data_IF_130685435068
#
_entry.id   IF_130685435068
#
_cell.length_a   1.000
_cell.length_b   1.000
_cell.length_c   1.000
_cell.angle_alpha   90.00
_cell.angle_beta   90.00
_cell.angle_gamma   90.00
#
_symmetry.space_group_name_H-M   'P 1'
#
loop_
_entity.id
_entity.type
_entity.pdbx_description
1 polymer ?
#
# COMPACT_ATOMS: atom_id res chain seq x y z
N UNK A 1 -9.63 26.66 17.03
CA UNK A 1 -9.27 25.86 16.96
C UNK A 1 -7.97 26.16 16.28
N UNK A 2 -6.88 25.22 16.94
CA UNK A 2 -5.45 25.17 16.51
C UNK A 2 -5.17 24.47 15.21
N UNK A 3 -4.98 24.95 14.00
CA UNK A 3 -4.92 23.96 12.79
C UNK A 3 -3.48 23.48 13.27
N UNK A 4 -3.49 22.24 12.96
CA UNK A 4 -2.52 21.43 12.58
C UNK A 4 -1.64 21.81 11.20
N UNK A 5 -0.17 22.01 11.28
CA UNK A 5 0.86 22.29 10.68
C UNK A 5 0.86 21.02 9.22
N UNK A 6 0.99 21.49 8.09
CA UNK A 6 1.27 20.40 7.25
C UNK A 6 2.68 19.78 7.54
N UNK A 7 2.71 18.51 7.32
CA UNK A 7 3.99 17.67 7.63
C UNK A 7 4.11 16.71 6.19
N UNK A 8 5.18 17.40 6.17
CA UNK A 8 5.22 16.65 4.49
C UNK A 8 6.23 15.45 4.36
N UNK A 9 7.42 15.70 5.71
CA UNK A 9 8.19 14.54 5.82
C UNK A 9 7.80 13.72 7.55
N UNK A 10 7.88 12.05 7.36
CA UNK A 10 7.80 11.41 8.57
C UNK A 10 8.71 11.28 9.29
N UNK A 11 7.89 11.97 10.57
CA UNK A 11 9.64 11.64 11.68
C UNK A 11 9.96 10.39 11.62
N UNK A 12 11.37 10.64 11.84
CA UNK A 12 12.15 9.18 12.25
C UNK A 12 11.98 8.79 12.86
N UNK A 13 11.12 7.62 12.66
CA UNK A 13 11.33 6.27 13.45
C UNK A 13 12.06 5.06 12.86
N UNK A 14 11.92 4.13 13.39
CA UNK A 14 12.92 3.00 13.53
C UNK A 14 12.70 2.29 12.16
N UNK A 15 13.21 1.97 11.37
CA UNK A 15 12.61 1.24 10.30
C UNK A 15 12.27 0.08 10.58
N UNK A 16 11.38 -0.71 9.86
CA UNK A 16 10.18 -1.93 9.83
C UNK A 16 11.56 -2.85 9.82
N UNK A 17 11.57 -4.05 10.14
CA UNK A 17 13.05 -5.09 9.77
C UNK A 17 12.49 -5.29 8.08
N UNK A 18 13.93 -5.67 7.22
CA UNK A 18 13.38 -6.19 6.21
C UNK A 18 12.89 -6.78 5.66
N UNK A 19 11.80 -6.88 4.62
CA UNK A 19 11.46 -8.09 4.32
C UNK A 19 11.44 -8.79 2.53
N UNK A 20 10.88 -9.75 2.43
CA UNK A 20 11.22 -10.13 1.15
C UNK A 20 10.56 -9.26 -0.22
N UNK A 21 9.21 -8.68 0.28
CA UNK A 21 8.13 -7.96 -0.55
C UNK A 21 8.83 -6.28 -0.16
N UNK A 22 10.51 -6.49 0.38
CA UNK A 22 10.27 -4.57 -0.23
C UNK A 22 11.77 -4.46 -1.07
N UNK A 23 12.01 -5.42 -1.93
CA UNK A 23 12.90 -6.34 -3.17
C UNK A 23 12.33 -6.30 -4.27
N UNK A 24 12.96 -6.11 -5.24
CA UNK A 24 12.30 -6.56 -6.67
C UNK A 24 13.47 -8.15 -6.70
N UNK A 25 12.89 -8.62 -7.62
CA UNK A 25 13.11 -9.63 -7.87
C UNK A 25 14.87 -10.02 -8.15
N UNK A 26 15.82 -9.05 -8.79
CA UNK A 26 16.88 -9.13 -8.72
C UNK A 26 17.77 -8.89 -7.08
N UNK A 27 17.39 -8.34 -6.20
CA UNK A 27 17.58 -7.72 -4.94
C UNK A 27 16.93 -9.28 -4.10
N UNK A 28 15.99 -9.50 -4.45
CA UNK A 28 15.55 -11.13 -3.50
C UNK A 28 16.33 -12.27 -3.91
N UNK A 29 17.16 -12.50 -5.29
CA UNK A 29 17.97 -13.18 -5.73
C UNK A 29 18.98 -12.97 -4.88
N UNK A 30 20.10 -11.56 -4.64
CA UNK A 30 20.95 -11.61 -3.25
C UNK A 30 20.58 -11.73 -2.40
N UNK A 31 19.78 -11.19 -1.87
CA UNK A 31 19.39 -11.23 -0.55
C UNK A 31 18.87 -12.98 0.03
N UNK A 32 18.93 -13.84 -0.40
CA UNK A 32 18.70 -15.49 -0.55
C UNK A 32 20.14 -15.45 -0.90
N UNK A 33 21.13 -15.45 -1.64
CA UNK A 33 22.53 -15.96 -1.60
C UNK A 33 23.40 -15.18 -0.71
N UNK A 34 22.89 -13.87 -0.08
CA UNK A 34 23.73 -13.49 0.90
C UNK A 34 23.03 -14.44 2.43
N UNK A 35 21.97 -15.22 2.38
CA UNK A 35 21.77 -16.05 3.20
C UNK A 35 22.37 -17.53 3.25
N UNK A 36 23.30 -17.63 2.07
CA UNK A 36 23.56 -19.29 2.44
C UNK A 36 22.55 -19.86 0.68
N UNK A 37 21.55 -19.53 0.49
CA UNK A 37 20.77 -20.60 -0.39
C UNK A 37 21.01 -20.46 -1.76
N UNK A 38 20.98 -20.98 -2.83
CA UNK A 38 20.83 -20.97 -4.26
C UNK A 38 19.84 -20.04 -4.83
N UNK A 39 20.26 -18.86 -5.29
CA UNK A 39 19.69 -17.64 -5.81
C UNK A 39 18.42 -17.79 -7.30
N UNK A 40 18.08 -19.31 -7.43
CA UNK A 40 16.91 -20.14 -7.43
C UNK A 40 15.56 -19.92 -6.30
N UNK A 41 15.69 -20.31 -5.21
CA UNK A 41 15.22 -20.25 -3.97
C UNK A 41 14.35 -18.95 -3.79
N UNK A 42 15.02 -17.80 -4.24
CA UNK A 42 14.11 -16.57 -4.47
C UNK A 42 12.55 -16.49 -5.08
N UNK A 43 12.88 -17.38 -6.17
CA UNK A 43 11.95 -17.40 -7.05
C UNK A 43 11.05 -18.06 -6.98
N UNK A 44 11.27 -19.39 -5.80
CA UNK A 44 10.28 -20.66 -5.02
C UNK A 44 9.33 -19.51 -3.96
N UNK A 45 10.07 -19.26 -3.36
CA UNK A 45 10.30 -18.39 -1.92
C UNK A 45 9.34 -17.26 -1.93
N UNK A 46 9.08 -16.55 -3.23
CA UNK A 46 8.23 -15.34 -4.00
C UNK A 46 7.06 -15.99 -4.33
N UNK A 47 6.79 -16.69 -5.00
CA UNK A 47 5.73 -17.76 -5.34
C UNK A 47 4.99 -18.40 -4.25
N UNK A 48 5.52 -18.80 -3.31
CA UNK A 48 4.79 -18.87 -2.23
C UNK A 48 4.34 -17.63 -1.19
N UNK A 49 4.63 -16.65 -1.22
CA UNK A 49 4.47 -15.20 -0.53
C UNK A 49 3.42 -14.72 -1.74
N UNK A 50 3.62 -14.31 -2.92
CA UNK A 50 3.05 -13.78 -4.14
C UNK A 50 1.65 -14.04 -4.83
N UNK A 51 1.73 -15.58 -4.85
CA UNK A 51 0.92 -16.60 -5.38
C UNK A 51 0.29 -17.42 -4.44
N UNK A 52 0.73 -18.00 -3.18
CA UNK A 52 0.15 -18.74 -2.11
C UNK A 52 -0.46 -18.05 -0.70
N UNK A 53 0.07 -16.78 -0.52
CA UNK A 53 -0.10 -15.64 0.25
C UNK A 53 0.39 -15.75 1.42
N UNK A 54 1.69 -17.12 1.72
CA UNK A 54 2.42 -17.66 2.88
C UNK A 54 2.95 -16.38 3.36
N UNK A 55 2.54 -16.47 4.86
CA UNK A 55 3.58 -15.49 5.60
C UNK A 55 4.83 -16.22 6.07
N UNK A 56 4.74 -17.42 6.46
CA UNK A 56 6.06 -18.36 7.54
C UNK A 56 6.80 -18.76 6.00
N UNK A 57 7.98 -18.99 6.66
CA UNK A 57 8.87 -20.08 5.83
C UNK A 57 8.28 -21.52 5.80
N UNK A 58 8.07 -21.65 7.27
CA UNK A 58 7.25 -23.02 7.66
C UNK A 58 6.38 -23.55 7.08
N UNK A 59 5.46 -22.85 6.21
CA UNK A 59 4.53 -23.05 4.89
C UNK A 59 4.68 -23.32 4.27
N UNK A 60 6.25 -23.49 3.28
CA UNK A 60 7.22 -23.59 2.18
C UNK A 60 7.35 -24.85 2.11
N UNK A 61 6.17 -25.87 1.89
CA UNK A 61 6.31 -27.16 1.69
C UNK A 61 7.47 -28.08 0.77
N UNK A 62 7.60 -26.95 -0.62
CA UNK A 62 8.85 -26.87 -1.99
C UNK A 62 10.68 -26.31 -1.04
N UNK A 63 10.72 -25.78 0.42
CA UNK A 63 11.69 -25.48 0.60
C UNK A 63 11.98 -26.41 1.86
N UNK A 64 13.41 -27.17 1.65
CA UNK A 64 13.67 -27.97 2.69
C UNK A 64 14.22 -27.38 3.89
N UNK A 65 14.25 -28.36 4.81
CA UNK A 65 14.21 -27.71 6.28
C UNK A 65 15.43 -26.60 6.62
N UNK A 66 16.54 -26.91 5.78
CA UNK A 66 17.82 -25.99 5.79
C UNK A 66 17.72 -24.60 5.35
N UNK A 67 17.00 -24.44 4.24
CA UNK A 67 16.36 -23.68 3.44
C UNK A 67 15.63 -22.84 4.57
N UNK A 68 14.44 -23.21 4.41
CA UNK A 68 13.38 -22.72 5.51
C UNK A 68 14.11 -21.66 6.83
N UNK A 69 14.86 -22.37 7.78
CA UNK A 69 16.04 -21.87 8.97
C UNK A 69 16.69 -20.73 7.85
N UNK A 70 17.23 -21.16 7.26
CA UNK A 70 18.59 -19.82 6.10
C UNK A 70 17.35 -18.45 5.89
N UNK A 71 16.25 -18.86 5.30
CA UNK A 71 15.20 -18.02 5.10
C UNK A 71 14.75 -17.42 5.80
N UNK A 72 13.89 -17.85 7.16
CA UNK A 72 13.16 -17.05 7.52
C UNK A 72 13.70 -15.46 8.29
N UNK A 73 14.81 -15.24 8.38
CA UNK A 73 14.86 -13.96 8.17
C UNK A 73 14.22 -12.88 7.23
N UNK A 74 13.68 -13.33 6.10
CA UNK A 74 13.05 -12.77 5.01
C UNK A 74 11.54 -12.34 5.16
N UNK A 75 10.89 -13.00 6.25
CA UNK A 75 9.35 -13.21 6.00
C UNK A 75 9.47 -12.84 7.84
N UNK A 76 9.67 -11.71 8.12
CA UNK A 76 9.16 -10.93 9.27
C UNK A 76 8.00 -10.95 9.62
N UNK A 77 7.35 -10.55 10.38
CA UNK A 77 6.18 -10.28 11.12
C UNK A 77 5.96 -8.72 11.24
N UNK A 78 5.03 -8.18 10.03
CA UNK A 78 5.16 -6.93 9.62
C UNK A 78 3.66 -6.25 10.78
N UNK A 79 2.67 -6.85 10.45
CA UNK A 79 1.59 -6.40 10.55
C UNK A 79 0.85 -7.56 11.64
N UNK A 80 0.21 -7.29 12.83
CA UNK A 80 -0.24 -7.79 13.12
C UNK A 80 -1.75 -7.49 13.50
N UNK A 81 -3.02 -8.12 13.37
CA UNK A 81 -4.20 -7.41 13.59
C UNK A 81 -4.46 -7.60 14.58
N UNK A 82 -4.94 -6.13 15.43
CA UNK A 82 -5.35 -5.98 16.46
C UNK A 82 -6.95 -5.96 16.69
N UNK A 83 -7.75 -5.39 15.89
CA UNK A 83 -9.20 -5.52 15.39
C UNK A 83 -9.52 -5.76 14.73
N UNK A 84 -10.99 -6.53 14.21
CA UNK A 84 -11.50 -6.81 13.16
C UNK A 84 -13.18 -6.68 12.96
N UNK A 85 -13.53 -5.51 12.51
CA UNK A 85 -15.08 -5.23 11.97
C UNK A 85 -15.34 -5.54 10.69
N UNK A 86 -16.64 -6.32 10.85
CA UNK A 86 -17.30 -6.50 9.57
C UNK A 86 -18.61 -5.74 9.24
N UNK A 87 -19.20 -5.91 8.22
CA UNK A 87 -20.47 -4.88 8.31
C UNK A 87 -21.32 -5.38 6.53
N UNK A 88 -22.10 -5.09 6.19
CA UNK A 88 -22.89 -5.47 4.77
C UNK A 88 -23.35 -7.12 4.71
N UNK A 89 -23.56 -7.63 5.52
CA UNK A 89 -23.00 -9.16 5.78
C UNK A 89 -21.90 -9.90 5.61
N UNK A 90 -20.77 -9.72 6.13
CA UNK A 90 -19.63 -10.14 5.81
C UNK A 90 -18.90 -9.60 4.39
N UNK A 91 -19.73 -8.96 3.69
CA UNK A 91 -19.16 -8.35 2.46
C UNK A 91 -18.23 -6.94 2.73
N UNK A 92 -17.99 -6.62 3.79
CA UNK A 92 -17.15 -5.76 3.96
C UNK A 92 -16.16 -6.02 5.56
N UNK A 93 -15.10 -6.05 5.22
CA UNK A 93 -14.08 -6.23 6.48
C UNK A 93 -13.07 -5.05 7.15
N UNK A 94 -13.34 -4.15 7.56
CA UNK A 94 -11.99 -3.55 8.86
C UNK A 94 -11.18 -4.13 9.39
N UNK A 95 -10.35 -4.18 9.35
CA UNK A 95 -8.61 -4.99 10.09
C UNK A 95 -7.83 -3.10 10.58
N UNK A 96 -7.60 -3.28 11.71
CA UNK A 96 -7.15 -2.68 12.44
C UNK A 96 -5.83 -3.08 12.60
N UNK A 97 -4.48 -2.62 11.97
CA UNK A 97 -3.33 -3.15 12.43
C UNK A 97 -2.49 -2.98 13.38
N UNK A 98 -0.98 -3.61 14.04
CA UNK A 98 -0.18 -3.22 14.68
C UNK A 98 0.62 -3.34 14.21
N UNK A 99 1.63 -2.45 13.62
CA UNK A 99 3.19 -2.44 13.29
C UNK A 99 3.98 -2.74 14.09
N UNK A 100 5.53 -2.98 13.51
CA UNK A 100 6.57 -3.46 14.90
C UNK A 100 6.67 -2.34 15.70
N UNK A 101 6.34 -0.98 15.55
CA UNK A 101 6.78 0.40 16.38
C UNK A 101 5.37 0.56 17.20
N UNK A 102 4.56 -0.14 16.94
CA UNK A 102 3.15 0.18 18.03
C UNK A 102 2.47 0.96 17.20
N UNK A 103 2.50 1.69 16.27
CA UNK A 103 1.95 2.37 15.47
C UNK A 103 0.46 1.70 14.56
N UNK A 104 -0.45 2.46 14.78
CA UNK A 104 -2.10 1.82 14.05
C UNK A 104 -1.87 2.51 12.74
N UNK A 105 -2.43 1.20 11.74
CA UNK A 105 -3.36 1.46 10.28
C UNK A 105 -4.39 1.02 10.33
N UNK A 106 -5.37 1.26 9.19
CA UNK A 106 -6.47 0.22 8.70
C UNK A 106 -6.41 -0.35 7.31
N UNK A 107 -6.57 -1.16 7.18
CA UNK A 107 -7.42 -1.53 5.70
C UNK A 107 -8.74 -2.17 5.74
N UNK A 108 -9.62 -2.01 4.56
CA UNK A 108 -10.95 -1.88 4.53
C UNK A 108 -11.02 -2.71 3.08
N UNK A 109 -11.10 -4.44 3.42
CA UNK A 109 -11.40 -5.46 2.19
C UNK A 109 -12.79 -5.32 1.89
N UNK A 110 -13.56 -5.29 0.80
CA UNK A 110 -14.94 -5.08 0.44
C UNK A 110 -15.01 -5.69 -1.05
N UNK A 111 -16.19 -6.80 -0.83
CA UNK A 111 -16.88 -7.36 -2.02
C UNK A 111 -18.03 -6.72 -2.58
N UNK A 112 -17.80 -6.70 -3.90
CA UNK A 112 -18.85 -5.89 -4.76
C UNK A 112 -19.45 -7.05 -5.60
N UNK A 113 -20.59 -7.27 -6.42
CA UNK A 113 -20.73 -8.01 -7.21
C UNK A 113 -20.06 -8.43 -8.23
N UNK A 114 -19.18 -7.84 -8.83
CA UNK A 114 -18.14 -8.43 -10.10
C UNK A 114 -16.67 -7.86 -9.67
N UNK A 115 -16.41 -7.37 -8.27
CA UNK A 115 -14.92 -7.13 -7.90
C UNK A 115 -14.76 -7.47 -6.54
N UNK A 116 -13.28 -7.67 -6.13
CA UNK A 116 -13.24 -7.72 -4.75
C UNK A 116 -12.24 -6.19 -4.70
N UNK A 117 -11.98 -5.61 -3.59
CA UNK A 117 -11.43 -4.56 -3.76
C UNK A 117 -10.99 -4.25 -2.01
N UNK A 118 -9.43 -4.11 -2.53
CA UNK A 118 -8.88 -3.50 -0.99
C UNK A 118 -8.58 -1.71 -0.77
N UNK A 119 -8.86 -1.20 0.00
CA UNK A 119 -9.16 0.12 0.53
C UNK A 119 -7.34 0.30 1.35
N UNK A 120 -6.42 0.36 1.25
CA UNK A 120 -4.74 0.44 1.90
C UNK A 120 -4.49 1.48 1.85
N UNK A 121 -3.38 1.52 3.32
CA UNK A 121 -3.24 2.64 3.81
C UNK A 121 -1.30 2.43 3.43
N UNK A 122 -0.90 4.27 2.69
CA UNK A 122 0.19 4.29 2.36
C UNK A 122 1.21 5.15 3.58
N UNK A 123 0.55 5.47 4.49
CA UNK A 123 1.60 5.75 5.72
C UNK A 123 0.63 5.64 7.24
N UNK A 124 1.01 5.81 7.90
CA UNK A 124 0.64 6.07 9.48
C UNK A 124 0.32 7.31 10.19
N UNK A 125 -1.00 7.57 10.15
CA UNK A 125 -1.22 9.13 10.13
C UNK A 125 -1.35 9.36 8.42
N UNK A 126 -1.34 11.00 8.60
CA UNK A 126 -1.31 11.56 7.13
C UNK A 126 -1.26 13.37 7.77
N UNK A 127 0.08 13.99 6.84
CA UNK A 127 0.11 15.09 7.42
C UNK A 127 -0.64 16.33 6.61
N UNK A 128 -1.64 16.41 5.55
CA UNK A 128 -1.91 16.72 5.14
C UNK A 128 -2.74 17.99 5.81
N UNK A 129 -3.48 17.20 7.01
CA UNK A 129 -4.16 18.34 7.62
C UNK A 129 -5.49 18.65 7.34
N UNK A 130 -6.40 17.76 6.43
CA UNK A 130 -7.48 18.37 6.09
C UNK A 130 -8.33 18.04 6.85
N UNK A 131 -9.38 19.13 7.25
CA UNK A 131 -10.22 18.84 8.93
C UNK A 131 -11.88 18.36 8.96
N UNK A 132 -11.63 17.72 7.35
CA UNK A 132 -12.84 16.66 7.36
C UNK A 132 -12.25 15.33 7.54
N UNK A 133 -11.12 14.52 7.64
CA UNK A 133 -9.93 13.81 8.07
C UNK A 133 -9.63 13.37 8.80
N UNK A 134 -10.05 12.41 9.62
CA UNK A 134 -9.61 11.86 11.00
C UNK A 134 -7.88 11.49 11.18
N UNK A 135 -8.09 10.89 9.82
CA UNK A 135 -6.48 10.84 9.38
C UNK A 135 -5.30 11.63 9.85
N UNK A 136 -6.07 13.30 8.99
CA UNK A 136 -5.44 14.46 8.60
C UNK A 136 -5.10 15.17 10.19
N UNK A 137 -6.25 15.13 10.93
CA UNK A 137 -6.31 15.20 12.10
C UNK A 137 -5.32 14.86 13.30
N UNK A 138 -5.06 13.26 13.41
CA UNK A 138 -3.81 12.53 13.69
C UNK A 138 -2.64 13.12 13.58
N UNK A 139 -2.16 13.67 12.51
CA UNK A 139 -0.70 13.78 12.23
C UNK A 139 -0.13 13.03 11.55
N UNK A 140 0.93 13.16 10.55
CA UNK A 140 2.04 12.30 10.23
C UNK A 140 2.90 11.73 11.17
N UNK A 141 2.54 10.38 11.67
CA UNK A 141 3.73 9.57 12.69
C UNK A 141 4.91 8.97 11.76
N UNK A 142 4.53 8.52 10.26
CA UNK A 142 5.54 7.58 9.48
C UNK A 142 5.03 7.07 8.58
N UNK A 143 6.08 7.11 7.25
CA UNK A 143 5.34 6.30 6.03
C UNK A 143 5.77 4.43 6.31
N UNK A 144 5.20 3.80 5.36
CA UNK A 144 4.90 2.60 5.55
C UNK A 144 5.92 2.23 3.87
N UNK A 145 6.73 1.17 4.91
CA UNK A 145 7.55 0.63 3.83
C UNK A 145 6.52 -0.24 2.18
N UNK A 146 7.43 -0.69 1.81
CA UNK A 146 7.08 -1.36 0.68
C UNK A 146 6.20 -2.94 0.79
N UNK A 147 7.09 -3.21 2.29
CA UNK A 147 6.22 -4.20 2.05
C UNK A 147 5.35 -4.30 3.13
N UNK A 148 5.44 -3.53 3.91
CA UNK A 148 3.90 -3.02 5.19
C UNK A 148 3.00 -2.57 4.06
N UNK A 149 3.27 -1.87 2.98
CA UNK A 149 1.52 -1.87 2.24
C UNK A 149 1.01 -2.95 1.62
N UNK A 150 2.41 -3.76 0.98
CA UNK A 150 2.22 -5.22 -0.07
C UNK A 150 1.14 -6.09 1.30
N UNK A 151 2.04 -6.44 2.19
CA UNK A 151 1.90 -7.09 3.26
C UNK A 151 -0.47 -7.10 3.23
N UNK A 152 -0.39 -5.76 3.40
CA UNK A 152 -2.04 -5.50 3.35
C UNK A 152 -2.52 -6.11 2.12
N UNK A 153 -2.04 -6.09 1.33
CA UNK A 153 -2.15 -6.95 -0.27
C UNK A 153 -2.18 -8.53 -0.11
N UNK A 154 -1.31 -8.72 0.17
CA UNK A 154 -1.22 -10.31 0.03
C UNK A 154 -2.07 -10.86 1.34
N UNK A 155 -2.14 -10.31 2.49
CA UNK A 155 -3.36 -10.92 3.22
C UNK A 155 -5.06 -10.67 2.60
N UNK A 156 -5.19 -9.46 2.03
CA UNK A 156 -6.55 -8.84 1.21
C UNK A 156 -7.03 -10.04 -0.16
N UNK A 157 -5.45 -10.60 -0.40
CA UNK A 157 -5.63 -11.78 -2.10
C UNK A 157 -6.45 -13.14 -0.74
N UNK A 158 -5.68 -13.23 0.41
CA UNK A 158 -6.01 -14.45 1.10
C UNK A 158 -7.14 -14.93 1.60
N UNK A 159 -7.50 -13.51 2.07
CA UNK A 159 -9.15 -14.06 2.65
C UNK A 159 -9.93 -13.44 1.72
N UNK A 160 -9.77 -13.02 0.16
CA UNK A 160 -11.03 -12.80 -0.62
C UNK A 160 -11.17 -14.39 -1.38
N UNK A 161 -9.58 -15.13 -1.49
CA UNK A 161 -9.33 -16.37 -1.98
C UNK A 161 -10.48 -17.39 -1.27
N UNK A 162 -9.89 -17.17 0.12
CA UNK A 162 -10.30 -18.28 0.89
C UNK A 162 -12.07 -18.03 1.31
N UNK A 163 -12.52 -17.24 0.77
CA UNK A 163 -14.11 -16.71 0.70
C UNK A 163 -14.49 -16.25 2.11
N UNK A 164 -13.43 -15.67 2.54
CA UNK A 164 -14.03 -14.85 4.41
C UNK A 164 -15.40 -13.77 4.13
N UNK A 165 -15.09 -13.41 2.50
CA UNK A 165 -15.81 -12.09 2.27
C UNK A 165 -17.50 -13.17 1.62
N UNK A 166 -18.01 -14.03 2.51
CA UNK A 166 -19.08 -14.80 2.21
C UNK A 166 -18.82 -15.66 0.60
N UNK A 167 -17.82 -15.84 0.04
CA UNK A 167 -17.76 -17.13 -1.20
C UNK A 167 -16.29 -16.56 -1.70
N UNK A 168 -15.50 -17.50 -2.44
CA UNK A 168 -14.12 -17.66 -2.73
C UNK A 168 -14.53 -16.18 -4.05
N UNK A 169 -13.06 -15.84 -4.14
CA UNK A 169 -13.11 -14.52 -5.36
C UNK A 169 -11.84 -14.03 -5.33
N UNK A 170 -11.40 -12.88 -6.21
CA UNK A 170 -9.92 -12.74 -6.65
C UNK A 170 -10.43 -11.14 -5.74
N UNK A 171 -8.70 -10.47 -5.27
CA UNK A 171 -8.58 -9.92 -4.76
C UNK A 171 -8.25 -8.83 -6.70
N UNK A 172 -9.19 -8.13 -7.09
CA UNK A 172 -9.38 -7.61 -8.61
C UNK A 172 -9.14 -5.67 -8.24
N UNK A 173 -9.10 -5.14 -7.38
CA UNK A 173 -8.91 -3.37 -7.43
C UNK A 173 -8.18 -3.38 -6.46
N UNK A 174 -7.34 -2.24 -6.15
CA UNK A 174 -6.58 -1.59 -5.06
C UNK A 174 -6.98 0.07 -5.11
N UNK A 175 -7.59 0.45 -4.01
CA UNK A 175 -7.52 2.10 -4.05
C UNK A 175 -6.41 2.15 -2.78
N UNK A 176 -5.37 2.98 -3.06
CA UNK A 176 -4.75 3.83 -1.79
C UNK A 176 -5.49 5.35 -1.47
N UNK A 177 -6.55 4.99 -0.52
CA UNK A 177 -7.78 5.79 -0.24
C UNK A 177 -7.85 5.28 1.44
N UNK A 178 -6.98 4.17 1.79
CA UNK A 178 -6.71 4.40 3.63
C UNK A 178 -6.06 5.19 4.18
N UNK A 179 -4.62 5.35 5.38
CA UNK A 179 -4.60 6.61 6.01
C UNK A 179 -3.26 6.79 5.06
N UNK A 180 -3.36 8.10 4.66
CA UNK A 180 -2.26 8.66 3.98
C UNK A 180 -2.08 9.29 3.37
N UNK A 181 -1.52 10.15 2.69
CA UNK A 181 -0.90 11.16 1.08
C UNK A 181 -0.04 9.78 0.04
N UNK A 182 -0.60 9.08 -0.63
CA UNK A 182 0.19 8.50 -1.21
C UNK A 182 1.48 8.60 -1.87
N UNK A 183 1.43 10.20 -2.48
CA UNK A 183 2.43 10.45 -3.25
C UNK A 183 3.07 11.04 -2.55
N UNK A 184 3.36 11.12 -1.36
CA UNK A 184 3.81 11.67 0.12
C UNK A 184 5.04 10.84 0.15
N UNK A 185 4.15 9.31 0.01
CA UNK A 185 5.20 8.61 0.25
C UNK A 185 5.99 7.78 -1.12
N UNK A 186 6.02 8.44 -1.98
CA UNK A 186 6.33 8.03 -3.51
C UNK A 186 6.88 6.82 -3.76
N UNK A 187 8.26 6.76 -3.21
CA UNK A 187 8.97 5.69 -3.61
C UNK A 187 8.02 4.27 -3.02
N UNK A 188 7.87 4.11 -1.76
CA UNK A 188 7.16 2.91 -1.48
C UNK A 188 5.97 2.70 -1.69
N UNK A 189 5.17 3.56 -2.49
CA UNK A 189 3.97 3.38 -3.18
C UNK A 189 4.34 2.89 -5.00
N UNK A 190 5.27 3.88 -5.87
CA UNK A 190 5.09 3.21 -6.82
C UNK A 190 6.06 1.71 -6.90
N UNK A 191 7.12 1.17 -5.84
CA UNK A 191 7.53 -0.01 -5.64
C UNK A 191 6.36 -0.76 -5.35
N UNK A 192 5.68 -0.71 -4.77
CA UNK A 192 4.87 -1.75 -4.07
C UNK A 192 3.43 -1.74 -5.37
N UNK A 193 3.36 -0.92 -6.82
CA UNK A 193 2.35 -0.39 -7.85
C UNK A 193 3.04 -1.54 -8.73
N UNK A 194 4.49 -1.26 -9.24
CA UNK A 194 5.30 -2.39 -9.53
C UNK A 194 5.18 -3.61 -9.00
N UNK A 195 5.36 -3.79 -8.23
CA UNK A 195 4.79 -5.21 -7.62
C UNK A 195 3.78 -5.44 -7.36
N UNK A 196 2.85 -5.14 -7.55
CA UNK A 196 1.15 -5.44 -7.53
C UNK A 196 0.92 -6.03 -9.07
N UNK A 197 1.55 -5.37 -10.06
CA UNK A 197 1.16 -5.46 -11.33
C UNK A 197 2.65 -6.74 -12.27
N UNK A 198 3.41 -7.15 -11.58
CA UNK A 198 4.07 -7.69 -12.08
C UNK A 198 4.02 -8.94 -12.11
N UNK A 199 4.18 -9.85 -13.05
CA UNK A 199 3.62 -10.99 -13.17
C UNK A 199 4.57 -12.21 -12.50
N UNK A 200 4.23 -13.33 -11.14
CA UNK A 200 5.26 -14.04 -10.63
C UNK A 200 6.30 -14.78 -11.36
N UNK A 201 7.87 -14.33 -10.69
CA UNK A 201 7.71 -14.77 -9.11
C UNK A 201 7.75 -12.88 -8.55
N UNK A 202 7.90 -12.19 -9.34
CA UNK A 202 7.88 -11.03 -9.37
C UNK A 202 7.09 -10.24 -8.56
N UNK A 203 5.89 -10.57 -8.87
CA UNK A 203 4.85 -9.78 -8.52
C UNK A 203 3.38 -10.56 -8.30
N UNK A 204 2.22 -9.92 -7.82
CA UNK A 204 0.96 -10.56 -8.13
C UNK A 204 0.29 -10.46 -9.52
N UNK A 205 0.21 -10.44 -10.35
CA UNK A 205 -0.11 -10.20 -11.78
C UNK A 205 -1.41 -9.66 -12.11
N UNK A 206 -1.56 -8.03 -11.02
CA UNK A 206 -2.45 -7.50 -10.69
C UNK A 206 -3.02 -6.39 -12.31
N UNK A 207 -4.22 -6.71 -13.15
CA UNK A 207 -4.27 -5.60 -13.73
C UNK A 207 -3.70 -3.90 -13.16
N UNK A 208 -3.23 -3.06 -13.88
CA UNK A 208 -3.07 -1.95 -13.62
C UNK A 208 -3.78 -1.13 -13.56
N UNK A 209 -5.15 -1.37 -14.59
CA UNK A 209 -5.73 -0.44 -14.56
C UNK A 209 -7.24 -1.02 -13.13
N UNK A 210 -6.57 -2.13 -12.20
CA UNK A 210 -7.54 -2.58 -11.05
C UNK A 210 -6.78 -1.58 -10.10
N UNK A 211 -6.00 -0.83 -9.96
CA UNK A 211 -4.96 0.12 -9.10
C UNK A 211 -5.50 1.48 -9.21
N UNK A 212 -6.00 2.05 -8.37
CA UNK A 212 -5.92 3.63 -8.26
C UNK A 212 -5.26 4.14 -7.12
N UNK A 213 -4.21 5.30 -7.65
CA UNK A 213 -4.01 6.12 -6.42
C UNK A 213 -4.30 7.40 -6.64
N UNK A 214 -4.75 7.54 -5.18
CA UNK A 214 -5.18 8.87 -4.83
C UNK A 214 -4.81 9.89 -4.17
N UNK A 215 -4.74 11.07 -4.78
CA UNK A 215 -3.85 12.30 -3.93
C UNK A 215 -4.31 13.59 -3.63
N UNK A 216 -4.32 14.23 -2.62
CA UNK A 216 -4.67 15.44 -2.17
C UNK A 216 -3.79 16.71 -3.31
N UNK A 217 -3.24 16.52 -4.23
CA UNK A 217 -2.64 17.75 -4.95
C UNK A 217 -1.46 17.33 -5.09
N UNK A 218 -0.14 17.02 -5.21
CA UNK A 218 0.95 17.08 -5.09
C UNK A 218 1.52 17.32 -6.35
N UNK A 219 1.37 18.32 -7.00
CA UNK A 219 2.20 18.67 -8.26
C UNK A 219 3.05 18.25 -9.24
N UNK A 220 4.35 18.55 -8.19
CA UNK A 220 5.67 17.71 -8.91
C UNK A 220 5.23 16.22 -8.63
N UNK A 221 4.59 15.33 -7.73
CA UNK A 221 4.29 14.20 -7.59
C UNK A 221 3.74 13.62 -8.84
N UNK A 222 2.29 14.53 -9.17
CA UNK A 222 1.85 14.08 -10.21
C UNK A 222 2.46 13.65 -11.47
N UNK A 223 2.64 14.93 -11.64
CA UNK A 223 3.92 14.83 -12.69
C UNK A 223 4.82 13.70 -12.88
N UNK A 224 5.78 13.15 -11.60
CA UNK A 224 6.39 12.22 -11.72
C UNK A 224 6.24 11.12 -11.90
N UNK A 225 4.33 10.62 -11.33
CA UNK A 225 3.70 10.24 -11.58
C UNK A 225 3.33 9.24 -13.22
N UNK A 226 3.22 10.76 -13.70
CA UNK A 226 2.85 10.38 -15.42
C UNK A 226 4.18 10.26 -16.26
N UNK A 227 5.12 10.59 -15.36
CA UNK A 227 6.42 10.29 -16.24
C UNK A 227 6.87 8.62 -15.77
N UNK A 228 6.07 8.34 -15.07
CA UNK A 228 6.55 6.78 -14.65
C UNK A 228 6.00 5.68 -15.89
N UNK A 229 5.00 6.47 -16.83
CA UNK A 229 4.67 4.95 -17.60
C UNK A 229 3.35 4.13 -17.40
N UNK A 230 3.31 4.08 -16.60
CA UNK A 230 2.02 3.08 -15.38
C UNK A 230 0.64 3.23 -15.50
N UNK A 231 0.26 2.50 -15.82
CA UNK A 231 -1.35 2.28 -16.55
C UNK A 231 -2.33 2.31 -15.35
N UNK A 232 -2.07 2.75 -14.40
CA UNK A 232 -3.11 2.86 -12.83
C UNK A 232 -4.00 4.24 -13.52
N UNK A 233 -4.75 4.19 -12.23
CA UNK A 233 -5.88 5.34 -12.33
C UNK A 233 -5.59 6.52 -11.24
N UNK A 234 -5.58 7.31 -11.31
CA UNK A 234 -5.32 8.79 -10.85
C UNK A 234 -6.46 8.94 -10.51
N UNK A 235 -6.46 9.29 -9.06
CA UNK A 235 -7.65 9.93 -8.18
C UNK A 235 -7.71 11.42 -7.97
N UNK A 236 -7.88 12.37 -8.08
CA UNK A 236 -7.72 13.61 -7.47
C UNK A 236 -8.97 14.39 -6.19
N UNK A 237 -8.39 14.22 -4.87
CA UNK A 237 -9.12 14.81 -4.13
C UNK A 237 -9.18 16.30 -3.88
N UNK A 238 -10.31 16.55 -4.89
CA UNK A 238 -10.12 18.28 -5.20
C UNK A 238 -11.39 19.35 -3.95
N UNK A 239 -12.30 18.21 -3.74
CA UNK A 239 -13.04 18.70 -2.72
C UNK A 239 -13.50 19.88 -2.62
N UNK A 240 -13.54 21.19 -3.80
CA UNK A 240 -13.84 22.42 -3.45
C UNK A 240 -13.79 22.59 -5.21
N UNK A 241 -14.52 23.87 -5.63
CA UNK A 241 -14.58 23.91 -7.30
C UNK A 241 -13.52 25.39 -7.04
N UNK A 242 -13.47 26.42 -5.88
CA UNK A 242 -12.69 27.18 -5.87
C UNK A 242 -11.67 27.19 -4.67
N UNK A 243 -10.64 28.21 -5.32
CA UNK A 243 -9.33 27.87 -4.09
C UNK A 243 -9.94 28.72 -2.75
N UNK A 244 -10.42 29.62 -2.50
CA UNK A 244 -11.45 30.27 -0.92
C UNK A 244 -11.62 28.99 -0.27
N UNK A 245 -12.69 28.14 -0.57
CA UNK A 245 -13.30 26.86 -0.03
C UNK A 245 -11.98 26.13 0.33
N UNK A 246 -11.24 25.84 -1.02
CA UNK A 246 -10.13 24.63 -0.94
C UNK A 246 -9.04 25.01 -0.28
N UNK A 247 -8.75 26.52 0.19
CA UNK A 247 -7.49 26.48 1.09
C UNK A 247 -7.99 26.33 2.68
N UNK A 248 -9.24 25.69 3.13
CA UNK A 248 -9.79 25.73 4.38
C UNK A 248 -9.90 24.26 4.35
N UNK A 249 -10.45 23.60 3.15
CA UNK A 249 -10.43 22.03 3.21
C UNK A 249 -9.72 21.52 2.93
N UNK A 250 -8.79 21.62 2.11
CA UNK A 250 -7.12 20.49 1.51
C UNK A 250 -5.93 21.52 1.72
N UNK A 251 -5.65 22.07 2.76
CA UNK A 251 -4.25 22.98 3.36
C UNK A 251 -3.22 23.17 2.07
N UNK A 252 -3.43 21.68 1.38
CA UNK A 252 -2.48 21.73 0.66
C UNK A 252 -2.75 22.50 -0.58
N UNK A 253 -3.61 23.16 -1.04
CA UNK A 253 -3.86 23.86 -1.90
C UNK A 253 -3.15 25.48 -2.00
N UNK A 254 -2.66 26.29 -0.29
CA UNK A 254 -2.20 26.95 -0.27
C UNK A 254 -0.67 26.89 -1.04
N UNK A 255 -0.69 25.88 -1.08
CA UNK A 255 1.05 25.49 -2.07
C UNK A 255 1.04 25.52 -3.47
N UNK A 256 -0.18 24.60 -4.21
CA UNK A 256 -0.44 24.50 -5.40
C UNK A 256 -1.68 25.38 -5.52
N UNK A 257 -2.67 25.68 -6.31
CA UNK A 257 -4.04 25.96 -6.32
C UNK A 257 -4.62 24.88 -7.39
N UNK A 258 -6.16 25.44 -7.26
CA UNK A 258 -7.10 24.11 -8.23
C UNK A 258 -6.48 24.34 -9.73
N UNK A 259 -5.76 25.22 -10.04
CA UNK A 259 -5.45 25.36 -11.44
C UNK A 259 -4.43 24.50 -11.95
N UNK A 260 -3.18 24.74 -11.06
CA UNK A 260 -1.71 24.19 -10.90
C UNK A 260 -2.32 22.39 -10.80
N UNK A 261 -2.85 22.68 -9.70
CA UNK A 261 -3.47 20.89 -9.75
C UNK A 261 -4.28 20.02 -11.12
N UNK A 262 -5.42 20.76 -11.86
CA UNK A 262 -5.85 20.61 -12.36
C UNK A 262 -5.30 20.39 -13.84
N UNK A 263 -4.08 21.15 -14.31
CA UNK A 263 -3.31 21.27 -15.29
C UNK A 263 -2.30 20.09 -15.04
N UNK A 264 -2.15 19.55 -13.69
CA UNK A 264 -0.70 18.32 -13.48
C UNK A 264 -1.48 17.31 -13.65
N UNK A 265 -3.00 16.90 -13.70
CA UNK A 265 -3.85 15.97 -13.51
C UNK A 265 -3.80 15.72 -14.93
N UNK A 266 -4.31 16.86 -16.09
CA UNK A 266 -4.62 16.79 -17.55
C UNK A 266 -3.72 16.16 -18.28
N UNK A 267 -2.11 16.76 -17.78
CA UNK A 267 -0.67 16.13 -18.22
C UNK A 267 -0.71 14.84 -17.96
N UNK A 268 -1.21 14.14 -16.60
CA UNK A 268 -1.04 12.81 -16.79
C UNK A 268 -1.98 12.04 -17.53
N UNK A 269 -3.22 12.75 -17.47
CA UNK A 269 -4.04 12.06 -19.01
C UNK A 269 -3.53 11.80 -20.25
N UNK A 270 -2.57 12.43 -20.65
CA UNK A 270 -2.26 12.90 -21.83
C UNK A 270 -0.77 11.77 -22.01
#
# INVERSE_FOLDING_TARGET
MTSLPLVMQAPRRGKPPRHLLDLDLAARKQAVAELGSAPFRADQLSRQVLVRHVDSVDQCTDLGEADRLRLAPLLPTLLTPSKVLTCDGDATRKTLWRLHDGSLVESVLMRYPKRVTLCLSSQAGCGMACPFCATGQGGLQRNLSTAEILEQVRVAARDAESGLLGRPGRLSNIVFMGMGEPLANYNAVIAAVRRMIAEPPEGFGMSARGITVSTVGLVPQIRKLANEGLPVTLALSLHAPDDELRNTLVPINTRWDVAEVLDAVWEYTN
#
